data_IF_405260132070
#
_entry.id   IF_405260132070
#
_cell.length_a   1.000
_cell.length_b   1.000
_cell.length_c   1.000
_cell.angle_alpha   90.00
_cell.angle_beta   90.00
_cell.angle_gamma   90.00
#
_symmetry.space_group_name_H-M   'P 1'
#
loop_
_entity.id
_entity.type
_entity.pdbx_description
1 polymer ?
#
# COMPACT_ATOMS: atom_id res chain seq x y z
N UNK A 1 7.24 76.75 -18.46
CA UNK A 1 7.43 75.93 -19.22
C UNK A 1 7.60 73.97 -18.82
N UNK A 2 6.77 73.64 -18.74
CA UNK A 2 6.66 72.35 -18.04
C UNK A 2 6.89 71.28 -18.70
N UNK A 3 8.20 70.27 -18.72
CA UNK A 3 8.11 69.55 -19.44
C UNK A 3 7.87 68.28 -18.46
N UNK A 4 6.59 67.25 -19.11
CA UNK A 4 6.48 66.21 -18.22
C UNK A 4 7.30 64.91 -19.36
N UNK A 5 8.39 64.48 -18.69
CA UNK A 5 8.91 63.13 -19.31
C UNK A 5 8.13 61.94 -18.91
N UNK A 6 6.83 61.68 -19.37
CA UNK A 6 6.05 60.44 -19.09
C UNK A 6 6.80 59.34 -20.20
N UNK A 7 7.87 58.80 -19.80
CA UNK A 7 8.48 57.46 -20.06
C UNK A 7 7.39 56.39 -20.18
N UNK A 8 7.07 55.88 -21.09
CA UNK A 8 6.28 54.76 -21.29
C UNK A 8 7.06 53.19 -20.67
N UNK A 9 6.50 52.76 -18.97
CA UNK A 9 7.29 51.65 -18.71
C UNK A 9 7.67 50.52 -19.70
N UNK A 10 8.61 49.31 -19.96
CA UNK A 10 9.79 48.84 -20.95
C UNK A 10 8.50 47.95 -21.03
N UNK A 11 7.71 47.54 -21.31
CA UNK A 11 7.25 46.38 -22.36
C UNK A 11 8.00 45.49 -22.98
N UNK A 12 8.61 44.97 -22.08
CA UNK A 12 9.48 43.42 -22.34
C UNK A 12 8.31 41.95 -22.99
N UNK A 13 8.25 42.66 -24.48
CA UNK A 13 7.82 41.13 -25.00
C UNK A 13 8.74 40.09 -24.92
N UNK A 14 8.00 38.94 -24.80
CA UNK A 14 8.83 37.25 -25.25
C UNK A 14 8.93 37.25 -26.25
N UNK A 15 10.02 36.80 -26.89
CA UNK A 15 10.18 36.78 -28.19
C UNK A 15 9.51 35.05 -28.58
N UNK A 16 9.40 34.90 -29.91
CA UNK A 16 8.66 33.73 -30.39
C UNK A 16 9.76 32.52 -29.80
N UNK A 17 10.70 32.59 -30.49
CA UNK A 17 11.78 31.56 -30.01
C UNK A 17 12.06 31.46 -28.43
N UNK A 18 11.88 32.42 -27.07
CA UNK A 18 12.02 31.65 -26.15
C UNK A 18 10.68 31.17 -25.90
N UNK A 19 9.78 31.62 -26.53
CA UNK A 19 8.35 30.57 -26.10
C UNK A 19 8.48 29.17 -26.57
N UNK A 20 9.23 29.01 -27.70
CA UNK A 20 9.55 27.41 -28.32
C UNK A 20 10.53 26.78 -27.52
N UNK A 21 11.26 27.58 -27.20
CA UNK A 21 12.35 26.95 -26.18
C UNK A 21 12.06 26.53 -24.71
N UNK A 22 10.72 27.21 -24.55
CA UNK A 22 10.01 26.76 -23.32
C UNK A 22 9.60 26.12 -23.05
N UNK A 23 8.32 25.53 -24.57
CA UNK A 23 7.27 24.83 -24.64
C UNK A 23 8.22 23.33 -24.83
N UNK A 24 9.65 23.17 -25.57
CA UNK A 24 10.46 22.49 -25.72
C UNK A 24 10.70 21.50 -24.32
N UNK A 25 11.37 22.87 -23.77
CA UNK A 25 11.58 22.53 -21.83
C UNK A 25 10.53 21.73 -21.16
N UNK A 26 9.23 22.25 -21.14
CA UNK A 26 7.89 21.80 -20.88
C UNK A 26 7.60 20.26 -21.46
N UNK A 27 8.00 20.37 -22.42
CA UNK A 27 7.78 18.90 -22.97
C UNK A 27 8.38 17.58 -22.69
N UNK A 28 9.75 17.96 -22.84
CA UNK A 28 10.89 16.69 -22.11
C UNK A 28 10.73 16.82 -20.58
N UNK A 29 10.28 17.84 -19.46
CA UNK A 29 9.96 18.25 -18.39
C UNK A 29 8.47 17.10 -18.00
N UNK A 30 7.34 17.30 -18.96
CA UNK A 30 6.54 16.50 -18.96
C UNK A 30 6.88 14.84 -19.35
N UNK A 31 7.29 14.30 -20.04
CA UNK A 31 7.88 13.28 -20.95
C UNK A 31 8.52 12.83 -18.83
N UNK A 32 9.51 13.33 -19.08
CA UNK A 32 10.39 12.82 -17.45
C UNK A 32 9.21 12.56 -16.11
N UNK A 33 7.96 13.28 -16.48
CA UNK A 33 7.06 13.18 -15.32
C UNK A 33 6.13 11.77 -15.61
N UNK A 34 5.75 11.86 -16.89
CA UNK A 34 5.21 10.30 -17.38
C UNK A 34 5.73 9.09 -16.43
N UNK A 35 7.40 9.15 -16.71
CA UNK A 35 8.02 7.94 -16.08
C UNK A 35 8.16 7.57 -15.25
N UNK A 36 8.13 9.05 -14.40
CA UNK A 36 7.53 8.73 -12.65
C UNK A 36 6.40 8.53 -12.22
N UNK A 37 5.55 8.72 -12.65
CA UNK A 37 4.14 8.24 -12.46
C UNK A 37 3.71 6.87 -12.60
N UNK A 38 4.39 6.18 -13.78
CA UNK A 38 4.17 4.77 -14.07
C UNK A 38 5.18 3.85 -13.33
N UNK A 39 5.86 4.17 -12.34
CA UNK A 39 6.73 3.59 -11.24
C UNK A 39 5.89 3.70 -9.96
N UNK A 40 5.20 5.27 -9.69
CA UNK A 40 4.17 4.85 -8.54
C UNK A 40 3.05 3.84 -8.81
N UNK A 41 2.70 4.09 -9.61
CA UNK A 41 1.47 3.16 -10.03
C UNK A 41 1.77 1.76 -9.65
N UNK A 42 3.29 1.38 -10.52
CA UNK A 42 3.47 -0.30 -9.98
C UNK A 42 3.69 -0.17 -8.56
N UNK A 43 3.94 0.46 -7.91
CA UNK A 43 4.35 0.62 -6.02
C UNK A 43 2.82 0.57 -5.29
N UNK A 44 2.01 1.68 -5.97
CA UNK A 44 0.76 1.22 -5.24
C UNK A 44 -0.22 -0.56 -5.10
N UNK A 45 0.37 -0.55 -6.53
CA UNK A 45 -0.30 -2.13 -6.83
C UNK A 45 0.28 -3.09 -5.80
N UNK A 46 1.52 -3.26 -5.34
CA UNK A 46 1.80 -4.20 -4.37
C UNK A 46 1.57 -3.78 -2.70
N UNK A 47 1.45 -2.52 -2.85
CA UNK A 47 0.97 -1.88 -1.28
C UNK A 47 -0.25 -2.23 -1.26
N UNK A 48 -1.38 -2.77 -2.26
CA UNK A 48 -2.78 -3.08 -2.08
C UNK A 48 -2.28 -4.36 -1.66
N UNK A 49 -2.04 -5.42 -2.17
CA UNK A 49 -1.64 -6.52 -2.30
C UNK A 49 -1.37 -6.77 -0.55
N UNK A 50 -0.11 -5.88 0.09
CA UNK A 50 0.40 -5.48 1.65
C UNK A 50 -0.89 -5.74 2.41
N UNK A 51 -2.12 -5.08 1.82
CA UNK A 51 -3.03 -4.27 2.92
C UNK A 51 -3.69 -5.21 2.92
N UNK A 52 -4.28 -6.15 1.46
CA UNK A 52 -5.28 -6.64 1.34
C UNK A 52 -4.46 -8.02 2.25
N UNK A 53 -3.53 -8.67 2.40
CA UNK A 53 -2.77 -9.67 3.11
C UNK A 53 -3.24 -9.26 4.68
N UNK A 54 -3.29 -8.22 5.29
CA UNK A 54 -2.89 -7.56 6.61
C UNK A 54 -4.79 -7.67 7.05
N UNK A 55 -5.59 -7.45 5.74
CA UNK A 55 -7.02 -7.24 6.36
C UNK A 55 -7.60 -8.98 6.29
N UNK A 56 -6.76 -9.59 5.22
CA UNK A 56 -7.61 -11.07 5.31
C UNK A 56 -7.18 -11.78 6.40
N UNK A 57 -5.98 -11.55 6.97
CA UNK A 57 -4.95 -12.01 8.28
C UNK A 57 -6.13 -11.81 9.75
N UNK A 58 -5.95 -10.49 9.98
CA UNK A 58 -7.32 -10.02 10.57
C UNK A 58 -8.15 -10.44 10.64
N UNK A 59 -9.12 -10.47 9.37
CA UNK A 59 -10.46 -11.40 9.40
C UNK A 59 -10.50 -12.71 10.08
N UNK A 60 -9.66 -13.04 9.54
CA UNK A 60 -9.48 -14.97 10.13
C UNK A 60 -9.54 -14.65 11.54
N UNK A 61 -8.61 -14.03 12.63
CA UNK A 61 -8.02 -13.82 13.81
C UNK A 61 -9.38 -13.70 13.95
N UNK A 62 -10.36 -12.47 13.70
CA UNK A 62 -11.65 -12.30 14.86
C UNK A 62 -12.48 -13.32 14.25
N UNK A 63 -12.66 -13.86 13.06
CA UNK A 63 -12.91 -15.18 13.41
C UNK A 63 -12.81 -16.17 14.50
N UNK A 64 -11.27 -16.26 14.63
CA UNK A 64 -10.99 -17.49 15.81
C UNK A 64 -11.29 -16.85 17.00
N UNK A 65 -11.12 -15.17 17.09
CA UNK A 65 -11.51 -15.05 18.22
C UNK A 65 -13.33 -14.75 18.85
N UNK A 66 -13.94 -15.16 17.62
CA UNK A 66 -15.85 -14.88 17.79
C UNK A 66 -15.91 -16.96 18.07
N UNK A 67 -15.00 -17.11 17.75
CA UNK A 67 -15.07 -18.89 18.12
C UNK A 67 -14.60 -19.29 19.88
N UNK A 68 -15.60 -19.97 20.40
CA UNK A 68 -15.12 -20.62 21.69
C UNK A 68 -13.66 -21.21 21.72
N UNK A 69 -13.23 -21.14 22.61
CA UNK A 69 -11.69 -21.26 22.87
C UNK A 69 -11.66 -23.07 22.51
N UNK A 70 -12.78 -23.34 22.88
CA UNK A 70 -12.59 -25.04 22.27
C UNK A 70 -13.11 -25.65 21.03
N UNK A 71 -13.24 -24.75 20.46
CA UNK A 71 -13.67 -24.78 18.84
C UNK A 71 -12.35 -24.16 17.92
N UNK A 72 -11.68 -23.50 18.84
CA UNK A 72 -10.43 -22.86 18.09
C UNK A 72 -9.75 -23.97 17.55
N UNK A 73 -8.82 -24.55 16.22
CA UNK A 73 -7.86 -25.52 16.15
C UNK A 73 -6.84 -24.82 14.97
N UNK A 74 -6.24 -25.64 14.86
CA UNK A 74 -4.94 -24.97 13.32
C UNK A 74 -5.52 -25.36 12.14
N UNK A 75 -5.41 -24.58 11.54
CA UNK A 75 -5.79 -24.35 10.00
C UNK A 75 -5.46 -24.18 8.89
N UNK A 76 -5.73 -23.70 7.62
CA UNK A 76 -4.79 -23.10 6.36
C UNK A 76 -6.25 -22.96 5.43
N UNK A 77 -6.15 -21.82 5.47
CA UNK A 77 -7.43 -21.27 4.02
C UNK A 77 -6.64 -20.35 3.20
N UNK A 78 -7.13 -20.71 1.30
CA UNK A 78 -6.59 -19.77 0.47
C UNK A 78 -7.45 -18.79 0.19
N UNK A 79 -7.53 -18.10 0.34
CA UNK A 79 -8.09 -16.65 -0.10
C UNK A 79 -8.04 -15.99 -1.93
N UNK A 80 -8.79 -15.58 -2.54
CA UNK A 80 -8.72 -15.28 -4.04
C UNK A 80 -7.30 -16.35 -4.57
N UNK A 81 -7.94 -17.76 -4.39
CA UNK A 81 -6.32 -18.16 -5.15
C UNK A 81 -4.77 -17.35 -4.98
N UNK A 82 -4.57 -16.72 -3.94
CA UNK A 82 -3.52 -15.90 -4.36
C UNK A 82 -2.70 -15.40 -2.67
N UNK A 83 -3.74 -15.93 -1.82
CA UNK A 83 -3.06 -15.45 -0.37
C UNK A 83 -3.16 -17.05 0.35
N UNK A 84 -2.43 -17.40 0.73
CA UNK A 84 -2.28 -18.56 1.86
C UNK A 84 -2.15 -18.52 3.43
N UNK A 85 -3.02 -18.38 3.84
CA UNK A 85 -3.08 -17.99 5.01
C UNK A 85 -3.19 -19.87 5.89
N UNK A 86 -2.32 -19.65 6.69
CA UNK A 86 -1.98 -20.86 7.85
C UNK A 86 -2.28 -20.15 9.45
N UNK A 87 -2.94 -21.25 9.81
CA UNK A 87 -2.47 -20.35 11.31
C UNK A 87 -2.23 -21.92 12.52
N UNK A 88 -1.60 -21.70 13.44
CA UNK A 88 -1.41 -22.62 14.73
C UNK A 88 -1.82 -21.68 15.83
N UNK A 89 -2.52 -22.61 16.14
CA UNK A 89 -3.11 -22.74 18.02
C UNK A 89 -2.34 -23.19 19.20
N UNK A 90 -1.69 -22.32 20.12
CA UNK A 90 -0.79 -23.17 21.22
C UNK A 90 -1.94 -23.39 22.25
N UNK A 91 -1.09 -24.53 23.13
CA UNK A 91 -2.35 -24.38 24.39
C UNK A 91 -3.31 -25.14 24.35
N UNK A 92 -3.87 -25.65 25.40
CA UNK A 92 -4.65 -26.50 26.03
C UNK A 92 -6.15 -26.08 25.48
N UNK A 93 -6.87 -26.52 24.93
CA UNK A 93 -8.30 -26.21 24.50
C UNK A 93 -8.88 -25.43 25.85
N UNK A 94 -8.55 -26.03 27.59
CA UNK A 94 -9.30 -25.40 28.66
C UNK A 94 -8.39 -23.98 28.91
N UNK A 95 -7.74 -24.00 28.25
CA UNK A 95 -6.55 -22.96 28.65
C UNK A 95 -7.21 -21.34 29.16
N UNK A 96 -6.71 -20.48 30.13
CA UNK A 96 -7.57 -19.52 30.06
C UNK A 96 -6.97 -18.44 28.93
N UNK A 97 -5.52 -18.64 28.30
CA UNK A 97 -5.25 -18.32 27.07
C UNK A 97 -4.75 -18.73 26.35
N UNK A 98 -5.02 -18.63 24.86
CA UNK A 98 -4.56 -19.53 23.65
C UNK A 98 -3.55 -18.94 22.74
N UNK A 99 -2.52 -18.99 22.71
CA UNK A 99 -1.67 -18.10 21.67
C UNK A 99 -2.05 -18.60 19.74
N UNK A 100 -1.71 -17.62 19.32
CA UNK A 100 -2.39 -17.94 17.89
C UNK A 100 -0.89 -17.27 17.17
N UNK A 101 -0.47 -18.21 15.57
CA UNK A 101 0.19 -17.35 14.82
C UNK A 101 -0.34 -17.75 13.67
N UNK A 102 -0.55 -16.77 12.91
CA UNK A 102 -1.37 -16.84 11.83
C UNK A 102 -0.31 -15.98 10.66
N UNK A 103 0.24 -16.99 10.00
CA UNK A 103 0.87 -16.90 8.84
C UNK A 103 0.19 -16.40 7.37
N UNK A 104 1.08 -15.32 6.29
CA UNK A 104 -0.13 -15.12 5.36
C UNK A 104 0.78 -15.04 4.42
N UNK A 105 1.14 -16.02 3.14
CA UNK A 105 1.83 -15.89 2.56
C UNK A 105 1.10 -15.25 0.90
N UNK A 106 1.69 -14.70 -0.11
CA UNK A 106 1.37 -13.88 -1.23
C UNK A 106 2.77 -13.60 -2.19
N UNK A 107 2.31 -13.40 -3.55
CA UNK A 107 3.34 -13.51 -4.41
C UNK A 107 3.02 -11.97 -4.66
N UNK A 108 4.38 -11.46 -5.57
CA UNK A 108 4.59 -9.90 -5.36
C UNK A 108 4.90 -10.11 -7.20
N UNK A 109 4.35 -9.00 -7.86
CA UNK A 109 4.72 -8.75 -9.63
C UNK A 109 6.25 -8.98 -9.63
N UNK A 110 7.01 -9.38 -9.15
CA UNK A 110 8.03 -10.01 -9.73
C UNK A 110 8.33 -11.54 -9.41
N UNK A 111 7.38 -12.57 -9.20
CA UNK A 111 7.07 -13.66 -8.51
C UNK A 111 8.09 -13.97 -7.44
N UNK A 112 8.47 -13.31 -6.52
CA UNK A 112 8.66 -13.25 -5.14
C UNK A 112 7.85 -13.39 -4.47
N UNK A 113 8.00 -14.31 -3.68
CA UNK A 113 6.85 -14.71 -2.14
C UNK A 113 7.07 -13.52 -1.11
N UNK A 114 6.11 -12.70 -0.40
CA UNK A 114 6.49 -12.56 1.15
C UNK A 114 5.30 -13.43 2.19
N UNK A 115 5.52 -13.43 3.19
CA UNK A 115 5.16 -14.11 4.22
C UNK A 115 5.30 -12.72 5.11
N UNK A 116 3.44 -12.87 6.10
CA UNK A 116 3.86 -11.71 6.88
C UNK A 116 2.75 -12.63 8.06
N UNK A 117 3.62 -12.44 9.27
CA UNK A 117 3.05 -13.12 10.35
C UNK A 117 2.67 -12.18 11.39
N UNK A 118 1.29 -12.63 12.13
CA UNK A 118 0.48 -12.09 12.96
C UNK A 118 0.29 -13.15 13.97
N UNK A 119 0.59 -12.36 15.53
CA UNK A 119 0.98 -12.73 16.39
C UNK A 119 -0.17 -12.40 17.14
N UNK A 120 -1.13 -13.32 18.17
CA UNK A 120 -2.25 -12.67 18.97
C UNK A 120 -2.79 -13.72 20.13
N UNK A 121 -2.62 -13.44 20.94
CA UNK A 121 -3.25 -14.30 22.63
C UNK A 121 -5.19 -14.25 22.35
N UNK A 122 -5.73 -15.35 22.49
CA UNK A 122 -6.79 -15.43 22.86
C UNK A 122 -7.24 -15.86 24.06
N UNK A 123 -8.20 -14.46 24.80
CA UNK A 123 -8.36 -15.22 26.08
C UNK A 123 -10.03 -15.48 25.68
N UNK A 124 -9.26 -16.66 26.81
CA UNK A 124 -10.91 -17.55 26.92
C UNK A 124 -11.62 -17.17 28.31
N UNK A 125 -11.20 -16.46 29.50
CA UNK A 125 -11.73 -15.91 30.66
C UNK A 125 -13.25 -15.66 29.99
N UNK A 126 -14.17 -16.23 30.70
CA UNK A 126 -15.41 -16.64 30.49
C UNK A 126 -16.02 -15.58 31.79
#
# INVERSE_FOLDING_TARGET
MVKTNTGFGSDAGFTIVEVLIAMIILSVGLLGMLGATASVVRTLGEADREVAAAFYSNERLEQLNALGCDQVSNGSETRQGMYALNWTVDGAANSPVRHVVLTTTYTLSAGRTRTDTLENALSCIR
#
